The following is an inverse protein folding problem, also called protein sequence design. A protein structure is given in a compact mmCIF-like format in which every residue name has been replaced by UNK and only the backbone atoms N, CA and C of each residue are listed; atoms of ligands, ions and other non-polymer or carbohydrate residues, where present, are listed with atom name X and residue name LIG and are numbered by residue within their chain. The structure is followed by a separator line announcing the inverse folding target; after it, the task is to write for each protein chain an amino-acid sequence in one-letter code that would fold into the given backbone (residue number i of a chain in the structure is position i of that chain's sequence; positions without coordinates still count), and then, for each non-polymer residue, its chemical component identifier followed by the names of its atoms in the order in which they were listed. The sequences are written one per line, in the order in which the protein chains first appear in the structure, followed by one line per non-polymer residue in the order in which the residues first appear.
data_IF_191110830887
#
_entry.id   IF_191110830887
#
_cell.length_a   1.000
_cell.length_b   1.000
_cell.length_c   1.000
_cell.angle_alpha   90.00
_cell.angle_beta   90.00
_cell.angle_gamma   90.00
#
_symmetry.space_group_name_H-M   'P 1'
#
loop_
_entity.id
_entity.type
_entity.pdbx_description
1 polymer ?
#
# COMPACT_ATOMS: atom_id res chain seq x y z
N UNK A 1 0.02 -22.32 43.61
CA UNK A 1 -0.50 -21.33 42.55
C UNK A 1 0.66 -21.03 41.74
N UNK A 2 1.00 -21.28 39.96
CA UNK A 2 2.11 -21.24 39.72
C UNK A 2 1.59 -20.90 38.13
N UNK A 3 2.26 -20.04 37.70
CA UNK A 3 2.11 -19.65 36.11
C UNK A 3 1.21 -20.04 35.60
N UNK A 4 0.06 -19.03 35.47
CA UNK A 4 -1.06 -18.91 34.26
C UNK A 4 -1.09 -17.93 33.49
N UNK A 5 0.29 -17.79 32.66
CA UNK A 5 0.70 -16.20 32.32
C UNK A 5 1.44 -16.36 30.64
N UNK A 6 1.08 -17.70 30.28
CA UNK A 6 1.23 -17.94 28.56
C UNK A 6 0.66 -17.69 27.51
N UNK A 7 0.34 -16.15 27.56
CA UNK A 7 -0.92 -15.41 26.95
C UNK A 7 -0.10 -16.29 25.33
N UNK A 8 -1.38 -16.50 24.81
CA UNK A 8 -1.28 -17.45 23.48
C UNK A 8 -1.03 -16.43 22.15
N UNK A 9 0.27 -17.21 21.65
CA UNK A 9 1.23 -16.26 20.66
C UNK A 9 0.10 -16.00 19.20
N UNK A 10 -0.71 -16.58 18.71
CA UNK A 10 -1.68 -16.57 17.84
C UNK A 10 -2.60 -15.29 18.33
N UNK A 11 -3.08 -15.09 19.86
CA UNK A 11 -3.93 -14.21 20.10
C UNK A 11 -3.49 -12.82 20.20
N UNK A 12 -1.69 -12.79 20.42
CA UNK A 12 -1.26 -11.58 20.56
C UNK A 12 -0.32 -11.37 18.99
N UNK A 13 -0.65 -12.16 17.38
CA UNK A 13 0.30 -12.30 16.64
C UNK A 13 -1.01 -11.72 15.21
N UNK A 14 -2.09 -12.37 15.03
CA UNK A 14 -3.20 -12.16 14.41
C UNK A 14 -3.83 -10.96 14.33
N UNK A 15 -3.89 -10.05 15.14
CA UNK A 15 -4.12 -8.74 15.27
C UNK A 15 -2.93 -7.86 14.39
N UNK A 16 -1.89 -8.38 14.21
CA UNK A 16 -0.64 -7.22 13.42
C UNK A 16 -1.25 -7.49 11.72
N UNK A 17 -1.98 -8.55 11.30
CA UNK A 17 -2.31 -8.59 9.93
C UNK A 17 -2.94 -7.26 9.33
N UNK A 18 -3.96 -6.93 10.62
CA UNK A 18 -4.62 -5.48 10.54
C UNK A 18 -4.08 -4.20 10.14
N UNK A 19 -2.55 -4.55 10.67
CA UNK A 19 -1.49 -3.23 10.35
C UNK A 19 -0.56 -3.47 9.17
N UNK A 20 -0.69 -4.85 8.34
CA UNK A 20 -0.32 -5.13 7.33
C UNK A 20 -0.01 -3.55 6.18
N UNK A 21 1.48 -3.33 5.86
CA UNK A 21 1.49 -2.33 4.73
C UNK A 21 0.98 -3.20 3.17
N UNK A 22 0.51 -2.25 2.58
CA UNK A 22 -0.13 -2.52 1.40
C UNK A 22 0.77 -3.44 0.18
N UNK A 23 0.24 -4.54 -0.28
CA UNK A 23 1.14 -5.67 -0.78
C UNK A 23 2.10 -6.58 -0.08
N UNK A 24 1.72 -6.54 1.51
CA UNK A 24 3.05 -7.19 2.33
C UNK A 24 2.30 -8.26 2.96
N UNK A 25 0.72 -8.38 2.98
CA UNK A 25 -0.10 -9.45 3.68
C UNK A 25 0.74 -10.83 4.16
N UNK A 26 1.11 -11.14 2.60
CA UNK A 26 1.60 -12.77 2.64
C UNK A 26 3.28 -13.00 3.09
N UNK A 27 3.95 -11.86 3.44
CA UNK A 27 5.21 -11.69 4.15
C UNK A 27 5.32 -11.24 5.80
N UNK A 28 3.92 -10.82 6.00
CA UNK A 28 3.40 -10.47 7.59
C UNK A 28 2.70 -11.54 8.08
N UNK A 29 1.47 -12.31 7.04
CA UNK A 29 1.25 -13.50 7.00
C UNK A 29 1.93 -14.99 7.52
N UNK A 30 3.27 -15.42 6.45
CA UNK A 30 4.61 -15.64 6.64
C UNK A 30 5.17 -15.56 7.85
N UNK A 31 5.40 -14.37 8.59
CA UNK A 31 6.43 -13.71 9.58
C UNK A 31 5.66 -14.37 11.06
N UNK A 32 4.28 -14.40 10.88
CA UNK A 32 3.79 -14.39 11.83
C UNK A 32 3.37 -15.96 12.40
N UNK A 33 3.38 -17.02 10.98
CA UNK A 33 3.31 -18.24 11.34
C UNK A 33 4.87 -18.68 11.74
N UNK A 34 6.09 -17.94 11.81
CA UNK A 34 7.15 -18.30 12.32
C UNK A 34 7.11 -18.32 13.80
N UNK A 35 6.56 -16.88 13.88
CA UNK A 35 6.98 -16.46 15.12
C UNK A 35 5.52 -17.10 16.29
N UNK A 36 4.76 -18.32 15.98
CA UNK A 36 3.45 -18.43 16.35
C UNK A 36 4.37 -20.14 16.38
N UNK A 37 4.83 -20.51 15.71
CA UNK A 37 5.22 -22.28 15.12
C UNK A 37 6.59 -22.22 16.29
N UNK A 38 7.44 -21.24 16.87
CA UNK A 38 8.02 -21.05 17.80
C UNK A 38 8.18 -20.91 18.92
N UNK A 39 6.83 -20.85 19.03
CA UNK A 39 6.30 -20.43 20.76
C UNK A 39 5.96 -21.33 21.42
N UNK A 40 6.26 -21.63 22.82
CA UNK A 40 5.37 -22.34 23.63
C UNK A 40 3.96 -22.69 23.37
N UNK A 41 3.40 -23.62 23.68
CA UNK A 41 1.94 -24.36 22.86
C UNK A 41 1.62 -23.63 21.65
N UNK A 42 2.49 -23.42 20.86
CA UNK A 42 1.95 -24.02 19.14
C UNK A 42 1.26 -24.82 18.68
N UNK A 43 0.30 -24.14 18.00
CA UNK A 43 -1.04 -24.19 17.20
C UNK A 43 -0.50 -25.35 15.99
N UNK A 44 -1.07 -26.24 15.37
CA UNK A 44 -0.86 -26.28 14.08
C UNK A 44 -1.17 -25.28 13.00
N UNK A 45 -1.24 -25.07 11.69
CA UNK A 45 -0.57 -24.10 10.57
C UNK A 45 -2.23 -24.03 10.39
N UNK A 46 -3.12 -25.42 9.91
CA UNK A 46 -4.42 -24.94 9.74
C UNK A 46 -5.21 -24.32 11.01
N UNK A 47 -5.26 -24.29 12.17
CA UNK A 47 -5.59 -24.09 13.24
C UNK A 47 -5.50 -22.92 13.24
N UNK A 48 -3.90 -22.02 13.09
CA UNK A 48 -3.25 -20.78 13.16
C UNK A 48 -4.03 -20.04 11.73
N UNK A 49 -4.39 -20.79 10.49
CA UNK A 49 -4.84 -20.23 9.31
C UNK A 49 -7.15 -19.99 10.23
N UNK A 50 -6.89 -21.00 10.54
CA UNK A 50 -8.97 -20.78 10.43
C UNK A 50 -9.07 -19.99 11.76
N UNK A 51 -8.51 -19.05 12.85
CA UNK A 51 -7.89 -17.90 13.58
C UNK A 51 -7.89 -16.95 13.20
N UNK A 52 -6.86 -16.79 12.32
CA UNK A 52 -6.12 -15.68 10.91
C UNK A 52 -7.62 -15.20 9.88
N UNK A 53 -8.41 -15.96 9.74
CA UNK A 53 -9.21 -15.73 8.82
C UNK A 53 -10.38 -14.57 8.99
N UNK A 54 -10.90 -14.06 9.94
CA UNK A 54 -11.45 -12.88 10.38
C UNK A 54 -10.57 -11.43 10.45
N UNK A 55 -9.32 -11.72 10.66
CA UNK A 55 -8.48 -10.62 10.64
C UNK A 55 -8.03 -10.27 9.28
N UNK A 56 -7.70 -11.64 8.18
CA UNK A 56 -7.29 -11.60 7.30
C UNK A 56 -8.57 -11.00 6.27
N UNK A 57 -10.00 -11.68 6.45
CA UNK A 57 -11.32 -11.17 5.95
C UNK A 57 -11.14 -9.58 6.49
N UNK A 58 -11.25 -9.02 7.57
CA UNK A 58 -11.40 -7.73 8.00
C UNK A 58 -10.43 -6.97 7.27
N UNK A 59 -8.78 -7.44 7.08
CA UNK A 59 -8.15 -7.00 6.65
C UNK A 59 -8.12 -6.19 4.91
N UNK A 60 -8.72 -7.12 3.97
CA UNK A 60 -9.22 -7.61 2.81
C UNK A 60 -10.25 -6.32 2.42
N UNK A 61 -11.00 -6.34 3.26
CA UNK A 61 -12.19 -5.21 3.63
C UNK A 61 -11.99 -3.79 3.64
N UNK A 62 -10.72 -3.85 4.62
CA UNK A 62 -10.50 -2.28 5.33
C UNK A 62 -9.27 -1.97 4.12
N UNK A 63 -8.69 -2.55 3.46
CA UNK A 63 -7.75 -2.21 2.49
C UNK A 63 -8.14 -2.15 1.33
N UNK A 64 -9.90 -2.90 0.80
CA UNK A 64 -10.08 -2.60 -0.49
C UNK A 64 -9.70 -3.49 -1.42
N UNK A 65 -9.01 -5.08 -1.01
CA UNK A 65 -8.34 -5.64 -1.90
C UNK A 65 -8.63 -5.79 -3.01
N UNK A 66 -8.26 -6.14 -4.73
CA UNK A 66 -8.16 -6.61 -5.87
C UNK A 66 -8.24 -7.74 -6.03
N UNK A 67 -8.98 -8.16 -7.00
CA UNK A 67 -9.36 -9.36 -7.46
C UNK A 67 -9.33 -9.59 -8.79
N UNK A 68 -8.36 -9.99 -9.55
CA UNK A 68 -8.71 -9.98 -11.14
C UNK A 68 -10.15 -11.29 -11.49
N UNK A 69 -11.17 -11.07 -12.16
CA UNK A 69 -11.78 -12.12 -12.33
C UNK A 69 -11.88 -12.19 -14.06
N UNK A 70 -12.75 -13.37 -14.12
CA UNK A 70 -12.56 -13.90 -15.82
C UNK A 70 -14.28 -13.88 -15.88
N UNK A 71 -14.85 -13.74 -16.81
CA UNK A 71 -16.34 -14.52 -16.71
C UNK A 71 -16.84 -14.00 -18.45
N UNK A 72 -17.36 -14.94 -18.62
CA UNK A 72 -18.15 -14.90 -20.24
C UNK A 72 -17.16 -14.13 -21.08
N UNK A 73 -15.86 -14.89 -20.99
CA UNK A 73 -14.70 -13.97 -22.13
C UNK A 73 -14.40 -12.63 -21.84
N UNK A 74 -14.77 -11.97 -20.72
CA UNK A 74 -14.45 -10.70 -20.31
C UNK A 74 -13.38 -11.07 -18.95
N UNK A 75 -12.71 -9.55 -18.97
CA UNK A 75 -11.57 -9.49 -17.51
C UNK A 75 -11.66 -8.44 -17.39
N UNK A 76 -11.95 -8.32 -15.70
CA UNK A 76 -12.03 -7.23 -15.15
C UNK A 76 -11.49 -7.24 -13.39
N UNK A 77 -11.52 -6.28 -12.94
CA UNK A 77 -10.72 -6.00 -11.57
C UNK A 77 -11.94 -5.81 -10.69
N UNK A 78 -12.33 -7.05 -9.52
CA UNK A 78 -12.74 -6.97 -8.35
C UNK A 78 -12.24 -6.61 -7.31
N UNK A 79 -13.43 -5.08 -6.61
CA UNK A 79 -12.79 -5.30 -5.05
C UNK A 79 -13.52 -5.75 -4.22
N UNK A 80 -13.11 -6.54 -3.32
CA UNK A 80 -13.35 -7.37 -2.25
C UNK A 80 -13.60 -6.72 -0.68
N UNK A 81 -14.96 -6.54 -0.53
CA UNK A 81 -15.42 -5.27 0.30
C UNK A 81 -16.54 -5.89 1.09
N UNK A 82 -17.00 -5.68 2.18
CA UNK A 82 -18.26 -5.65 2.81
C UNK A 82 -19.49 -5.19 2.46
N UNK A 83 -19.45 -4.18 1.96
CA UNK A 83 -20.57 -3.67 0.66
C UNK A 83 -20.66 -4.45 -0.56
N UNK A 84 -19.17 -5.26 -1.11
CA UNK A 84 -19.57 -6.67 -1.91
C UNK A 84 -20.10 -7.63 -1.54
N UNK A 85 -20.30 -8.02 -0.22
CA UNK A 85 -20.38 -9.52 0.09
C UNK A 85 -21.78 -10.00 0.46
N UNK A 86 -21.81 -11.10 0.09
CA UNK A 86 -23.24 -11.67 -0.22
C UNK A 86 -22.77 -13.14 1.47
N UNK A 87 -23.74 -12.95 2.55
CA UNK A 87 -23.42 -14.51 2.77
C UNK A 87 -24.29 -15.18 2.99
N UNK A 88 -24.12 -16.70 2.50
CA UNK A 88 -24.49 -17.86 1.73
C UNK A 88 -24.11 -19.22 2.75
N UNK A 89 -25.00 -20.19 2.84
CA UNK A 89 -25.15 -21.43 3.61
C UNK A 89 -24.07 -21.65 3.49
N UNK A 90 -22.98 -21.71 2.21
CA UNK A 90 -22.04 -22.42 2.18
C UNK A 90 -20.83 -21.54 2.02
N UNK A 91 -21.03 -20.24 2.90
CA UNK A 91 -19.64 -19.12 3.05
C UNK A 91 -19.81 -17.93 2.55
N UNK A 92 -19.07 -16.73 2.53
CA UNK A 92 -19.40 -15.41 1.77
C UNK A 92 -18.82 -15.93 0.42
N UNK A 93 -19.44 -14.99 -0.02
CA UNK A 93 -19.35 -14.40 -1.66
C UNK A 93 -19.11 -13.25 -1.68
N UNK A 94 -18.42 -12.71 -2.91
CA UNK A 94 -18.63 -11.20 -3.35
C UNK A 94 -18.81 -11.10 -4.65
N UNK A 95 -19.45 -9.48 -5.09
CA UNK A 95 -20.28 -9.67 -5.83
C UNK A 95 -19.09 -8.56 -7.17
N UNK A 96 -19.39 -8.70 -8.57
CA UNK A 96 -18.70 -7.98 -8.86
C UNK A 96 -19.82 -7.31 -10.33
N UNK A 97 -20.05 -6.19 -9.99
CA UNK A 97 -21.09 -5.92 -10.79
C UNK A 97 -21.17 -5.51 -12.30
N UNK A 98 -20.44 -5.30 -12.54
CA UNK A 98 -19.40 -4.79 -13.81
C UNK A 98 -19.89 -6.36 -14.78
N UNK A 99 -18.86 -7.49 -13.94
CA UNK A 99 -19.47 -8.95 -14.50
C UNK A 99 -20.37 -9.51 -14.25
N UNK A 100 -21.36 -9.12 -13.56
CA UNK A 100 -22.76 -9.21 -13.04
C UNK A 100 -22.38 -11.36 -12.60
N UNK A 101 -21.51 -11.29 -12.64
CA UNK A 101 -21.36 -12.60 -11.48
C UNK A 101 -20.50 -12.51 -9.94
N UNK A 102 -20.85 -13.73 -9.13
CA UNK A 102 -20.33 -13.91 -7.97
C UNK A 102 -19.26 -14.66 -7.78
N UNK A 103 -18.16 -14.31 -6.83
CA UNK A 103 -16.88 -15.34 -6.51
C UNK A 103 -16.49 -15.93 -4.94
N UNK A 104 -15.90 -16.67 -4.62
CA UNK A 104 -15.30 -17.43 -3.87
C UNK A 104 -13.57 -16.48 -3.68
N UNK A 105 -13.27 -15.96 -2.55
CA UNK A 105 -12.17 -15.01 -2.27
C UNK A 105 -11.07 -16.00 -1.43
N UNK A 106 -10.04 -16.22 -1.45
CA UNK A 106 -9.57 -16.83 -0.35
C UNK A 106 -8.67 -15.76 0.36
N UNK A 107 -8.68 -15.02 1.23
CA UNK A 107 -7.97 -13.79 2.36
C UNK A 107 -6.69 -14.44 2.65
N UNK A 108 -6.29 -15.49 2.45
CA UNK A 108 -4.70 -15.93 2.75
C UNK A 108 -3.55 -15.74 1.49
N UNK A 109 -4.24 -16.60 0.30
CA UNK A 109 -4.11 -17.03 -0.96
C UNK A 109 -4.08 -15.00 -1.95
N UNK A 110 -5.30 -14.12 -1.44
CA UNK A 110 -5.57 -13.00 -2.14
C UNK A 110 -6.00 -13.18 -3.67
N UNK A 111 -6.77 -14.80 -3.81
CA UNK A 111 -7.25 -15.53 -4.83
C UNK A 111 -8.76 -15.47 -4.96
N UNK A 112 -9.37 -14.95 -6.21
CA UNK A 112 -10.55 -15.68 -6.34
C UNK A 112 -10.85 -16.86 -7.23
N UNK A 113 -11.84 -17.40 -6.71
CA UNK A 113 -11.92 -18.42 -7.39
C UNK A 113 -13.85 -19.00 -7.63
N UNK A 114 -14.73 -19.96 -7.77
CA UNK A 114 -15.76 -20.04 -8.27
C UNK A 114 -16.44 -19.44 -8.38
N UNK A 115 -16.11 -18.43 -9.65
CA UNK A 115 -16.97 -17.39 -10.43
C UNK A 115 -18.29 -17.88 -10.96
N UNK A 116 -19.65 -17.52 -10.57
CA UNK A 116 -20.88 -18.10 -10.87
C UNK A 116 -22.18 -17.18 -11.55
N UNK A 117 -22.60 -16.83 -12.38
CA UNK A 117 -23.21 -15.49 -12.50
C UNK A 117 -24.55 -15.49 -11.62
N UNK A 118 -24.30 -13.96 -11.49
CA UNK A 118 -25.06 -13.22 -10.74
C UNK A 118 -25.88 -12.50 -11.39
N UNK A 119 -27.29 -12.06 -11.52
CA UNK A 119 -28.05 -10.81 -11.70
C UNK A 119 -29.24 -11.09 -10.98
N UNK A 120 -29.70 -9.95 -10.51
CA UNK A 120 -30.49 -9.24 -9.52
C UNK A 120 -31.27 -7.89 -9.87
N UNK A 121 -32.91 -8.10 -10.08
CA UNK A 121 -33.54 -7.08 -10.70
C UNK A 121 -33.87 -6.25 -9.60
N UNK A 122 -32.77 -4.84 -10.01
CA UNK A 122 -32.81 -3.45 -8.50
C UNK A 122 -32.71 -2.40 -8.89
N UNK A 123 -33.91 -1.46 -8.52
CA UNK A 123 -34.61 -0.06 -9.28
C UNK A 123 -33.40 0.71 -9.53
N UNK A 124 -32.43 0.52 -8.32
CA UNK A 124 -31.01 1.78 -8.17
C UNK A 124 -30.17 1.31 -9.57
N UNK A 125 -30.13 -0.02 -10.67
CA UNK A 125 -28.95 -0.83 -11.33
C UNK A 125 -28.86 0.44 -12.22
N UNK A 126 -29.43 1.16 -12.89
CA UNK A 126 -29.59 2.01 -14.06
C UNK A 126 -28.49 3.55 -13.43
N UNK A 127 -28.89 3.71 -12.19
CA UNK A 127 -27.95 4.50 -11.90
C UNK A 127 -26.96 4.14 -11.60
N UNK A 128 -26.51 2.77 -10.79
CA UNK A 128 -25.27 1.78 -10.01
C UNK A 128 -24.42 1.85 -11.77
N UNK A 129 -25.00 1.39 -12.79
CA UNK A 129 -24.38 1.03 -13.92
C UNK A 129 -23.60 2.47 -14.60
N UNK A 130 -25.11 3.32 -14.87
CA UNK A 130 -24.47 4.79 -15.12
C UNK A 130 -23.09 5.93 -14.39
N UNK A 131 -23.23 5.25 -13.02
CA UNK A 131 -22.19 6.06 -12.17
C UNK A 131 -20.96 5.44 -12.34
N UNK A 132 -20.69 4.01 -12.49
CA UNK A 132 -19.93 3.10 -12.39
C UNK A 132 -19.20 3.50 -14.01
N UNK A 133 -19.73 3.64 -15.19
CA UNK A 133 -19.63 4.15 -16.11
C UNK A 133 -18.71 5.39 -16.31
N UNK A 134 -19.14 6.41 -15.45
CA UNK A 134 -18.13 8.00 -15.58
C UNK A 134 -17.46 7.47 -14.58
N UNK A 135 -17.13 6.65 -13.20
CA UNK A 135 -16.33 6.92 -12.43
C UNK A 135 -15.25 5.65 -13.18
N UNK A 136 -15.14 4.83 -14.19
CA UNK A 136 -14.22 4.07 -15.15
C UNK A 136 -13.57 4.96 -15.57
N UNK A 137 -13.61 5.91 -16.05
CA UNK A 137 -13.39 7.08 -16.98
C UNK A 137 -12.91 8.23 -16.11
N UNK A 138 -13.09 8.56 -14.73
CA UNK A 138 -12.33 9.06 -14.07
C UNK A 138 -10.92 8.30 -13.48
N UNK A 139 -11.16 6.99 -12.83
CA UNK A 139 -10.24 6.18 -12.46
C UNK A 139 -9.00 6.40 -13.99
N UNK A 140 -9.66 5.92 -15.03
CA UNK A 140 -8.23 5.38 -15.65
C UNK A 140 -7.13 6.95 -16.10
N UNK A 141 -8.70 8.37 -16.13
CA UNK A 141 -7.54 9.19 -16.27
C UNK A 141 -6.52 9.92 -15.23
N UNK A 142 -6.81 9.58 -13.82
CA UNK A 142 -6.37 9.71 -12.66
C UNK A 142 -5.50 8.82 -11.87
N UNK A 143 -5.79 7.58 -11.96
CA UNK A 143 -4.84 6.40 -11.18
C UNK A 143 -4.54 5.68 -12.48
N UNK A 144 -3.20 5.73 -12.60
CA UNK A 144 -2.30 4.85 -14.15
C UNK A 144 -2.65 3.40 -13.46
N UNK A 145 -3.14 2.61 -12.44
CA UNK A 145 -3.50 1.41 -12.02
C UNK A 145 -4.50 1.40 -11.26
N UNK A 146 -5.48 1.86 -11.36
CA UNK A 146 -6.59 2.58 -10.22
C UNK A 146 -7.80 1.57 -11.00
N UNK A 147 -8.37 0.82 -9.83
CA UNK A 147 -9.55 -0.11 -9.93
C UNK A 147 -11.03 0.73 -8.88
N UNK A 148 -12.19 0.50 -9.82
CA UNK A 148 -13.55 0.50 -9.08
C UNK A 148 -14.38 0.21 -9.07
N UNK A 149 -15.36 0.22 -8.32
CA UNK A 149 -16.92 -0.64 -8.45
C UNK A 149 -17.86 0.15 -7.39
N UNK A 150 -19.21 0.65 -8.18
CA UNK A 150 -20.25 0.83 -7.71
C UNK A 150 -20.93 0.10 -6.87
N UNK A 151 -21.16 -0.76 -5.76
CA UNK A 151 -21.88 -2.02 -5.25
C UNK A 151 -23.81 -1.14 -4.97
N UNK A 152 -24.41 -1.56 -5.01
CA UNK A 152 -25.84 -1.44 -4.44
C UNK A 152 -26.14 -1.76 -3.04
N UNK A 153 -27.26 -1.66 -2.77
CA UNK A 153 -27.49 -1.96 -1.46
C UNK A 153 -27.56 -3.59 -0.76
N UNK A 154 -26.59 -4.45 -0.45
CA UNK A 154 -26.53 -5.59 -0.66
C UNK A 154 -27.73 -6.15 0.44
N UNK A 155 -28.78 -5.57 0.37
CA UNK A 155 -29.87 -6.30 1.44
C UNK A 155 -30.13 -7.63 1.15
N UNK A 156 -29.85 -8.66 0.87
CA UNK A 156 -29.77 -10.38 0.96
C UNK A 156 -29.01 -11.26 1.42
N UNK A 157 -29.07 -12.22 2.22
CA UNK A 157 -28.28 -12.93 2.47
C UNK A 157 -29.01 -14.24 1.23
N UNK A 158 -28.00 -15.04 0.68
CA UNK A 158 -28.69 -15.54 -0.64
C UNK A 158 -28.68 -17.37 -0.32
N UNK A 159 -30.45 -17.39 -0.12
CA UNK A 159 -30.99 -18.51 -0.03
C UNK A 159 -30.32 -19.78 -0.99
N UNK A 160 -30.23 -20.62 -1.13
CA UNK A 160 -29.21 -21.53 -2.38
C UNK A 160 -30.08 -22.19 -3.24
N UNK A 161 -30.18 -20.95 -4.09
CA UNK A 161 -31.03 -20.63 -5.71
C UNK A 161 -29.73 -20.24 -6.57
N UNK A 162 -29.05 -20.81 -6.89
CA UNK A 162 -28.60 -20.81 -7.86
C UNK A 162 -29.09 -21.85 -9.25
N UNK A 163 -29.22 -20.42 -10.37
CA UNK A 163 -30.43 -21.08 -11.22
C UNK A 163 -29.45 -22.07 -12.04
N UNK A 164 -30.18 -22.96 -12.08
CA UNK A 164 -29.68 -24.50 -13.18
C UNK A 164 -28.88 -24.03 -14.17
N UNK A 165 -28.07 -24.73 -14.25
CA UNK A 165 -27.46 -24.55 -15.83
C UNK A 165 -28.13 -25.12 -17.28
N UNK A 166 -29.44 -24.86 -17.90
CA UNK A 166 -29.45 -25.17 -18.86
C UNK A 166 -30.87 -25.84 -18.63
N UNK A 167 -32.41 -25.08 -19.58
CA UNK A 167 -33.32 -25.22 -20.05
C UNK A 167 -33.67 -25.05 -21.18
N UNK A 168 -33.18 -25.36 -22.65
CA UNK A 168 -33.11 -25.33 -23.97
C UNK A 168 -34.95 -24.83 -24.43
N UNK A 169 -35.13 -23.67 -24.39
CA UNK A 169 -36.29 -24.16 -25.07
C UNK A 169 -36.74 -23.05 -26.53
N UNK A 170 -36.55 -24.53 -27.53
CA UNK A 170 -36.28 -24.48 -28.62
C UNK A 170 -38.21 -23.96 -29.15
N UNK A 171 -37.45 -22.67 -29.95
CA UNK A 171 -37.88 -22.49 -31.59
C UNK A 171 -39.41 -21.63 -31.78
N UNK A 172 -39.63 -20.01 -31.95
CA UNK A 172 -40.09 -20.18 -32.86
C UNK A 172 -39.48 -19.01 -33.94
N UNK A 173 -39.27 -19.48 -35.00
CA UNK A 173 -38.64 -19.01 -36.15
C UNK A 173 -39.58 -17.37 -36.71
N UNK A 174 -38.77 -16.60 -36.99
CA UNK A 174 -39.06 -15.71 -37.93
C UNK A 174 -38.01 -14.63 -38.69
N UNK A 175 -37.90 -14.86 -40.36
CA UNK A 175 -37.09 -13.87 -40.84
C UNK A 175 -36.51 -12.81 -40.72
N UNK A 176 -35.08 -13.04 -41.73
CA UNK A 176 -34.05 -11.84 -42.14
C UNK A 176 -34.71 -10.36 -42.17
N UNK A 177 -33.79 -9.31 -41.06
CA UNK A 177 -33.27 -8.16 -41.43
C UNK A 177 -32.15 -7.84 -41.31
N UNK A 178 -31.62 -7.82 -42.77
CA UNK A 178 -29.95 -6.87 -42.88
C UNK A 178 -30.12 -5.22 -42.69
N UNK A 179 -29.50 -5.43 -42.06
CA UNK A 179 -28.61 -3.83 -42.06
C UNK A 179 -27.46 -3.38 -41.43
N UNK A 180 -26.06 -3.75 -42.02
CA UNK A 180 -25.05 -2.34 -41.75
C UNK A 180 -24.82 -2.29 -40.60
N UNK A 181 -23.51 -2.39 -40.02
CA UNK A 181 -22.26 -2.47 -39.23
C UNK A 181 -22.24 -0.33 -38.65
N UNK A 182 -21.90 -0.71 -37.13
CA UNK A 182 -21.61 -0.02 -36.29
C UNK A 182 -20.48 -0.47 -35.40
N UNK A 183 -19.91 -1.29 -35.63
CA UNK A 183 -18.66 -1.31 -35.01
C UNK A 183 -17.44 -0.91 -35.08
N UNK A 184 -17.18 0.50 -35.15
CA UNK A 184 -15.42 1.17 -35.41
C UNK A 184 -15.85 2.25 -34.17
N UNK A 185 -14.81 2.07 -33.06
CA UNK A 185 -14.69 2.93 -32.16
C UNK A 185 -15.03 2.04 -30.51
N UNK A 186 -13.76 0.75 -30.21
CA UNK A 186 -13.45 0.88 -28.90
C UNK A 186 -12.25 -0.54 -29.02
N UNK A 187 -11.68 -0.62 -30.63
CA UNK A 187 -10.50 -1.53 -30.17
C UNK A 187 -9.10 -1.44 -30.69
N UNK A 188 -8.25 -0.15 -30.24
CA UNK A 188 -6.91 0.76 -30.58
C UNK A 188 -6.64 1.22 -28.86
N UNK A 189 -7.25 0.87 -28.12
CA UNK A 189 -6.83 1.43 -26.87
C UNK A 189 -5.96 0.42 -25.98
N UNK A 190 -6.50 -1.25 -26.25
CA UNK A 190 -6.51 -2.23 -25.88
C UNK A 190 -4.45 -3.18 -26.58
N UNK A 191 -4.30 -2.87 -27.67
CA UNK A 191 -3.10 -2.88 -28.24
C UNK A 191 -2.35 -2.54 -28.02
N UNK A 192 -2.42 -1.18 -27.74
CA UNK A 192 -0.52 -0.40 -27.39
C UNK A 192 -0.24 -0.76 -26.04
N UNK A 193 -0.87 -1.74 -25.03
CA UNK A 193 -0.02 -1.72 -23.26
C UNK A 193 0.89 -2.84 -23.38
N UNK A 194 0.29 -4.12 -24.45
CA UNK A 194 1.33 -5.27 -24.50
C UNK A 194 2.48 -5.10 -24.90
N UNK A 195 2.51 -4.13 -25.60
CA UNK A 195 3.94 -4.08 -26.40
C UNK A 195 5.24 -3.00 -25.54
N UNK A 196 4.91 -2.44 -24.93
CA UNK A 196 5.78 -1.18 -23.98
C UNK A 196 6.01 -1.90 -22.75
N UNK A 197 5.79 -2.67 -21.71
CA UNK A 197 5.89 -3.81 -20.82
C UNK A 197 6.36 -5.07 -20.99
N UNK A 198 6.64 -5.29 -22.25
CA UNK A 198 7.65 -6.71 -22.60
C UNK A 198 8.96 -5.84 -22.55
N UNK A 199 9.20 -4.88 -22.80
CA UNK A 199 10.67 -4.24 -23.52
C UNK A 199 11.42 -3.70 -22.68
N UNK A 200 11.15 -3.57 -21.52
CA UNK A 200 12.15 -3.53 -20.09
C UNK A 200 12.02 -5.04 -19.39
N UNK A 201 11.55 -5.82 -19.66
CA UNK A 201 12.11 -6.90 -19.12
C UNK A 201 13.09 -7.48 -20.07
N UNK A 202 13.59 -7.35 -21.16
CA UNK A 202 14.13 -8.02 -21.80
C UNK A 202 15.95 -6.94 -21.84
N UNK A 203 16.09 -5.91 -21.27
CA UNK A 203 16.76 -4.86 -21.56
C UNK A 203 18.07 -5.30 -20.14
N UNK A 204 17.28 -5.39 -18.99
CA UNK A 204 18.20 -5.75 -17.48
C UNK A 204 19.60 -7.67 -17.56
N UNK A 205 19.13 -8.30 -19.03
CA UNK A 205 19.29 -9.50 -19.38
C UNK A 205 20.42 -9.94 -19.94
N UNK A 206 21.33 -8.36 -20.20
CA UNK A 206 22.83 -8.66 -21.14
C UNK A 206 23.85 -7.56 -20.95
N UNK A 207 24.32 -7.61 -20.10
CA UNK A 207 26.00 -7.03 -19.38
C UNK A 207 26.49 -7.50 -18.10
N UNK A 208 27.10 -8.73 -18.17
CA UNK A 208 28.13 -9.01 -18.03
C UNK A 208 28.74 -10.48 -18.74
N UNK A 209 30.12 -10.43 -18.52
CA UNK A 209 31.12 -11.59 -19.62
C UNK A 209 31.28 -11.09 -21.06
N UNK A 210 32.55 -10.27 -21.96
CA UNK A 210 33.20 -10.68 -21.54
C UNK A 210 34.67 -9.99 -22.39
N UNK A 211 35.65 -9.51 -22.00
CA UNK A 211 36.80 -8.29 -23.06
C UNK A 211 38.62 -8.90 -22.57
N UNK A 212 38.66 -9.63 -23.19
CA UNK A 212 39.89 -10.11 -22.78
C UNK A 212 41.27 -10.06 -24.19
N UNK A 213 42.05 -8.88 -24.47
CA UNK A 213 42.98 -8.38 -25.05
C UNK A 213 43.97 -9.74 -25.82
N UNK A 214 44.00 -10.01 -27.06
CA UNK A 214 45.60 -11.03 -27.45
C UNK A 214 46.21 -9.82 -27.90
N UNK A 215 47.84 -10.12 -28.19
CA UNK A 215 48.73 -9.35 -28.58
C UNK A 215 49.48 -10.09 -29.72
N UNK A 216 50.09 -9.11 -30.54
CA UNK A 216 51.65 -9.28 -31.36
C UNK A 216 51.38 -8.46 -32.67
N UNK A 217 52.12 -7.01 -32.41
CA UNK A 217 53.36 -7.24 -32.51
C UNK A 217 54.37 -7.38 -34.09
N UNK A 218 54.84 -6.41 -34.70
CA UNK A 218 56.57 -6.26 -35.39
C UNK A 218 56.95 -5.36 -35.43
N UNK A 219 58.04 -4.87 -35.86
CA UNK A 219 59.52 -3.77 -36.17
C UNK A 219 59.48 -3.23 -37.39
N UNK A 220 60.34 -1.94 -37.25
CA UNK A 220 61.16 -1.18 -38.15
C UNK A 220 60.99 0.11 -37.19
N UNK A 221 62.43 0.85 -36.68
CA UNK A 221 63.57 0.94 -37.22
C UNK A 221 63.75 2.09 -38.59
N UNK A 222 64.54 2.71 -39.14
CA UNK A 222 65.30 4.06 -38.60
C UNK A 222 65.50 5.30 -38.77
N UNK A 223 66.47 6.32 -38.42
CA UNK A 223 67.70 6.12 -37.90
C UNK A 223 67.71 7.93 -37.91
N UNK A 224 68.92 8.09 -36.61
CA UNK A 224 69.61 9.17 -36.34
C UNK A 224 69.07 10.48 -35.93
N UNK A 225 70.45 11.54 -35.15
CA UNK A 225 70.07 12.74 -33.84
C UNK A 225 71.24 13.48 -34.30
N UNK A 226 71.98 14.16 -33.70
CA UNK A 226 71.67 14.46 -32.14
C UNK A 226 71.98 16.20 -31.77
N UNK A 227 71.45 16.41 -30.01
CA UNK A 227 72.06 17.70 -29.52
C UNK A 227 71.91 17.45 -28.31
N UNK A 228 72.97 17.83 -27.13
CA UNK A 228 72.69 18.03 -25.79
C UNK A 228 72.20 19.24 -25.14
N UNK A 229 72.81 19.36 -23.70
CA UNK A 229 72.03 18.68 -22.40
C UNK A 229 71.88 19.60 -21.72
N UNK A 230 70.85 18.94 -20.43
CA UNK A 230 71.13 19.62 -18.87
C UNK A 230 70.54 18.69 -17.65
N UNK A 231 71.44 18.04 -17.31
CA UNK A 231 71.46 17.51 -16.09
C UNK A 231 70.27 17.37 -14.76
N UNK A 232 69.87 15.84 -14.53
CA UNK A 232 69.47 15.52 -13.55
C UNK A 232 70.24 15.79 -12.15
N UNK A 233 69.83 15.48 -10.86
CA UNK A 233 69.38 14.32 -10.45
C UNK A 233 68.11 13.38 -10.03
N UNK A 234 67.71 12.01 -9.98
CA UNK A 234 67.89 10.92 -9.31
C UNK A 234 67.52 11.44 -7.74
N UNK A 235 66.53 10.35 -6.71
CA UNK A 235 66.76 8.55 -6.87
C UNK A 235 66.03 8.65 -6.02
N UNK A 236 65.24 6.89 -6.44
CA UNK A 236 64.62 5.81 -5.29
C UNK A 236 63.21 6.08 -5.37
N UNK A 237 62.79 4.92 -5.46
CA UNK A 237 61.22 4.87 -4.40
C UNK A 237 61.63 3.12 -3.54
N UNK A 238 60.86 3.12 -2.83
CA UNK A 238 60.90 1.69 -2.82
C UNK A 238 59.45 0.78 -2.18
N UNK A 239 58.91 -0.51 -2.45
CA UNK A 239 57.54 -0.42 -1.88
C UNK A 239 57.74 -1.32 -1.11
N UNK A 240 56.60 -1.93 -0.50
CA UNK A 240 55.90 -2.53 0.47
C UNK A 240 54.17 -2.64 0.98
N UNK A 241 53.29 -3.29 -0.18
CA UNK A 241 52.84 -4.38 1.08
C UNK A 241 52.07 -3.91 1.97
N UNK A 242 51.15 -4.96 2.40
CA UNK A 242 49.59 -4.71 3.00
C UNK A 242 49.64 -5.51 4.22
N UNK A 243 49.76 -4.89 5.37
CA UNK A 243 49.66 -5.69 6.77
C UNK A 243 48.06 -6.29 6.51
N UNK A 244 48.16 -7.69 7.30
CA UNK A 244 47.10 -8.25 7.72
C UNK A 244 47.20 -7.95 9.03
N UNK A 245 45.44 -7.93 9.34
CA UNK A 245 44.99 -7.69 10.41
C UNK A 245 44.93 -9.11 11.53
N UNK A 246 45.47 -9.84 12.85
CA UNK A 246 45.18 -10.57 13.20
C UNK A 246 44.49 -10.45 14.88
N UNK A 247 43.79 -11.25 14.85
CA UNK A 247 42.72 -10.63 16.07
C UNK A 247 43.04 -11.59 17.28
N UNK A 248 43.55 -10.37 18.29
CA UNK A 248 43.83 -10.90 19.70
C UNK A 248 42.85 -11.59 20.31
N UNK A 249 43.08 -12.71 21.29
CA UNK A 249 41.72 -13.48 22.17
C UNK A 249 41.83 -12.69 23.68
N UNK A 250 40.56 -13.39 24.07
CA UNK A 250 39.96 -13.06 25.57
C UNK A 250 40.99 -13.25 26.52
N UNK A 251 40.89 -12.31 27.51
CA UNK A 251 41.21 -12.38 29.14
C UNK A 251 40.21 -11.33 30.10
N UNK A 252 39.41 -11.67 30.91
CA UNK A 252 38.52 -11.11 31.96
C UNK A 252 39.52 -11.24 33.54
N UNK A 253 39.28 -9.74 33.71
CA UNK A 253 39.20 -9.46 35.48
C UNK A 253 37.62 -9.26 35.70
N UNK A 254 37.90 -9.77 37.37
CA UNK A 254 36.70 -9.63 37.97
C UNK A 254 36.51 -8.47 38.84
N UNK A 255 34.67 -8.00 39.11
CA UNK A 255 34.56 -7.34 40.37
C UNK A 255 35.13 -6.84 41.33
N UNK A 256 34.92 -5.43 41.48
CA UNK A 256 34.74 -4.68 42.96
C UNK A 256 33.81 -3.68 42.66
N UNK A 257 33.03 -3.44 43.86
CA UNK A 257 32.16 -1.86 43.55
C UNK A 257 32.78 -1.16 44.96
N UNK A 258 32.04 -0.21 45.04
CA UNK A 258 31.72 0.80 45.99
C UNK A 258 30.50 1.94 46.26
N UNK A 259 29.89 1.74 47.05
CA UNK A 259 28.92 2.92 47.66
C UNK A 259 28.11 3.79 46.68
N UNK A 260 26.19 3.57 47.50
CA UNK A 260 25.46 4.15 46.86
C UNK A 260 25.96 5.92 47.68
N UNK A 261 25.05 7.10 46.44
CA UNK A 261 25.02 8.01 47.22
C UNK A 261 23.71 8.76 46.60
N UNK A 262 22.57 9.13 47.42
CA UNK A 262 21.47 9.03 46.56
C UNK A 262 21.13 11.03 46.73
N UNK A 263 20.40 11.38 45.84
CA UNK A 263 19.93 13.17 45.98
C UNK A 263 18.52 12.79 46.33
N UNK A 264 17.65 13.75 47.57
CA UNK A 264 16.51 13.73 47.93
C UNK A 264 15.61 13.92 46.61
N UNK A 265 14.16 13.52 47.23
CA UNK A 265 12.83 14.49 46.33
C UNK A 265 12.62 15.57 46.41
N UNK A 266 12.51 16.53 45.08
CA UNK A 266 11.52 16.89 45.36
C UNK A 266 10.38 17.41 43.77
N UNK A 267 9.33 17.63 44.91
CA UNK A 267 7.91 17.13 44.44
C UNK A 267 7.16 18.75 43.44
N UNK A 268 6.76 18.12 41.92
CA UNK A 268 6.08 19.29 41.96
C UNK A 268 4.60 19.04 41.14
N UNK A 269 3.40 19.52 41.98
CA UNK A 269 2.14 19.58 41.53
C UNK A 269 1.64 18.47 40.49
N UNK A 270 0.85 17.35 40.84
CA UNK A 270 -0.47 16.82 40.14
C UNK A 270 -0.89 17.57 39.36
N UNK A 271 -0.40 17.39 37.76
CA UNK A 271 -1.49 17.57 36.71
C UNK A 271 -2.27 16.48 36.34
N UNK A 272 -3.60 16.48 36.36
CA UNK A 272 -4.58 15.13 36.35
C UNK A 272 -4.63 15.27 34.35
N UNK A 273 -3.80 13.65 34.39
CA UNK A 273 -3.72 13.27 33.39
C UNK A 273 -5.62 12.33 33.01
N UNK A 274 -6.59 12.94 32.42
CA UNK A 274 -7.72 12.37 32.40
C UNK A 274 -7.58 11.18 31.09
N UNK A 275 -8.01 9.86 31.56
CA UNK A 275 -7.88 8.68 30.44
C UNK A 275 -8.77 9.23 29.54
N UNK A 276 -8.09 9.32 28.05
CA UNK A 276 -8.70 9.38 26.79
C UNK A 276 -9.22 7.58 26.59
N UNK A 277 -10.22 7.60 27.07
CA UNK A 277 -10.92 5.75 26.78
C UNK A 277 -10.95 5.91 25.42
N UNK A 278 -9.87 4.49 24.71
CA UNK A 278 -10.02 4.78 23.57
C UNK A 278 -11.62 3.77 22.93
N UNK A 279 -12.36 4.45 22.11
CA UNK A 279 -13.39 4.47 21.69
C UNK A 279 -13.44 2.52 21.01
N UNK A 280 -14.14 1.71 22.10
CA UNK A 280 -14.42 0.56 21.00
C UNK A 280 -15.15 0.88 19.95
N UNK A 281 -15.19 -0.39 19.13
CA UNK A 281 -15.59 -0.06 17.66
C UNK A 281 -17.22 -0.61 18.12
N UNK A 282 -18.36 0.11 17.68
CA UNK A 282 -19.26 0.28 18.16
C UNK A 282 -19.85 -0.97 17.35
N UNK A 283 -20.72 -1.98 18.08
CA UNK A 283 -21.15 -2.74 17.42
C UNK A 283 -22.00 -2.65 15.94
N UNK A 284 -21.86 -3.49 14.51
CA UNK A 284 -23.27 -2.85 13.53
C UNK A 284 -24.25 -2.82 13.67
N UNK A 285 -24.88 -1.64 14.13
CA UNK A 285 -26.29 -1.10 14.52
C UNK A 285 -27.25 -1.32 13.53
N UNK A 286 -28.64 -2.25 13.47
CA UNK A 286 -29.60 -2.92 12.70
C UNK A 286 -30.21 -1.60 11.82
N UNK A 287 -30.42 -1.99 11.03
CA UNK A 287 -30.59 -0.86 9.20
C UNK A 287 -29.44 -0.31 9.14
N UNK A 288 -28.76 -0.38 7.98
CA UNK A 288 -28.00 0.95 7.55
C UNK A 288 -28.89 1.26 6.64
N UNK A 289 -29.12 2.34 5.89
CA UNK A 289 -29.95 3.00 4.66
C UNK A 289 -29.82 2.37 3.54
N UNK A 290 -30.31 2.30 2.75
CA UNK A 290 -30.37 1.55 1.55
C UNK A 290 -29.54 2.48 0.52
N UNK A 291 -28.54 3.05 0.36
CA UNK A 291 -27.83 3.60 -0.18
C UNK A 291 -26.29 2.85 -1.29
N UNK A 292 -26.23 3.89 -2.01
CA UNK A 292 -25.11 3.22 -2.86
C UNK A 292 -23.69 3.32 -2.22
N UNK A 293 -22.82 2.50 -2.46
CA UNK A 293 -21.50 2.47 -2.16
C UNK A 293 -20.05 2.55 -3.29
N UNK A 294 -19.56 3.73 -3.15
CA UNK A 294 -18.44 3.72 -4.27
C UNK A 294 -17.32 3.69 -3.68
N UNK A 295 -16.44 2.23 -4.39
CA UNK A 295 -14.90 2.19 -3.87
C UNK A 295 -14.44 2.66 -5.05
N UNK A 296 -12.83 3.48 -5.01
CA UNK A 296 -11.55 3.38 -5.80
C UNK A 296 -10.34 3.14 -4.85
N UNK A 297 -9.53 1.81 -5.50
CA UNK A 297 -8.24 1.81 -5.15
C UNK A 297 -7.08 2.14 -5.74
N UNK A 298 -6.57 2.87 -5.94
CA UNK A 298 -5.19 3.27 -6.40
C UNK A 298 -4.13 2.40 -5.88
N UNK A 299 -3.20 1.42 -6.27
CA UNK A 299 -2.54 0.41 -6.01
C UNK A 299 -1.31 0.69 -7.22
N UNK A 300 0.15 1.26 -6.08
CA UNK A 300 1.70 1.31 -6.48
C UNK A 300 2.44 0.94 -5.66
N UNK A 301 3.12 -0.81 -6.21
CA UNK A 301 4.04 -1.39 -4.90
C UNK A 301 5.41 -1.88 -6.22
N UNK A 302 6.40 -1.66 -5.73
CA UNK A 302 7.48 -1.88 -5.80
C UNK A 302 8.39 -2.09 -4.79
N UNK A 303 8.40 -3.80 -4.54
CA UNK A 303 8.82 -4.46 -3.22
C UNK A 303 10.21 -5.14 -3.52
N UNK A 304 10.39 -4.76 -4.95
CA UNK A 304 12.29 -5.37 -4.97
C UNK A 304 12.82 -3.39 -5.00
N UNK A 305 12.02 -2.41 -5.50
CA UNK A 305 12.91 -1.14 -4.87
C UNK A 305 12.39 -0.47 -3.62
N UNK A 306 12.08 -1.59 -2.56
CA UNK A 306 11.66 -1.04 -0.87
C UNK A 306 11.00 -0.09 -0.84
N UNK A 307 9.48 -0.34 -1.51
CA UNK A 307 8.26 0.77 -1.07
C UNK A 307 7.21 -0.09 -1.94
N UNK A 308 6.02 0.76 -1.29
CA UNK A 308 4.66 0.21 -1.44
C UNK A 308 3.51 1.53 -1.14
N UNK A 309 2.23 1.96 -1.63
CA UNK A 309 2.08 2.60 -1.79
C UNK A 309 0.31 2.39 -2.00
N UNK A 310 -0.85 3.10 -1.71
CA UNK A 310 -2.27 2.64 -1.69
C UNK A 310 -3.15 3.82 -1.67
N UNK A 311 -3.65 4.14 -2.60
CA UNK A 311 -4.42 5.22 -2.32
C UNK A 311 -6.54 4.41 -2.39
N UNK A 312 -6.99 5.04 -1.69
CA UNK A 312 -8.54 4.29 -1.05
C UNK A 312 -9.67 5.01 -1.13
N UNK A 313 -10.25 5.38 -1.51
CA UNK A 313 -11.57 6.81 -1.73
C UNK A 313 -12.96 4.95 -1.12
N UNK A 314 -13.87 5.70 -0.21
CA UNK A 314 -15.20 5.46 -0.08
C UNK A 314 -16.34 6.73 0.09
N UNK A 315 -17.12 6.16 -0.87
CA UNK A 315 -18.41 7.53 -0.83
C UNK A 315 -19.59 6.40 -0.65
N UNK A 316 -20.38 6.55 0.46
CA UNK A 316 -21.85 6.23 0.39
C UNK A 316 -22.74 7.44 0.00
N UNK A 317 -23.57 7.13 -1.02
CA UNK A 317 -24.80 8.52 -1.64
C UNK A 317 -26.13 7.88 -1.51
N UNK A 318 -26.61 8.63 -1.01
CA UNK A 318 -28.21 7.93 -0.61
C UNK A 318 -28.93 8.55 -2.19
N UNK A 319 -29.58 7.09 -2.26
CA UNK A 319 -30.14 7.36 -3.79
C UNK A 319 -31.44 8.25 -4.03
N UNK A 320 -31.91 8.99 -2.77
CA UNK A 320 -32.68 9.52 -2.30
C UNK A 320 -32.99 10.99 -3.04
N UNK A 321 -31.74 11.42 -2.37
CA UNK A 321 -31.05 13.10 -2.34
C UNK A 321 -30.19 13.40 -3.55
N UNK A 322 -29.39 12.27 -3.54
CA UNK A 322 -28.32 12.13 -4.51
C UNK A 322 -27.16 12.85 -3.86
N UNK A 323 -27.19 12.93 -2.59
CA UNK A 323 -25.99 13.34 -1.67
C UNK A 323 -24.91 12.32 -1.45
N UNK A 324 -24.08 12.42 -1.61
CA UNK A 324 -22.76 12.27 -0.74
C UNK A 324 -23.23 11.74 0.30
N UNK A 325 -23.19 11.31 1.56
CA UNK A 325 -23.48 11.32 3.07
C UNK A 325 -22.45 10.50 3.62
N UNK A 326 -21.57 10.02 3.41
CA UNK A 326 -20.23 9.83 3.82
C UNK A 326 -19.08 9.46 2.76
N UNK A 327 -18.00 10.55 3.17
CA UNK A 327 -16.98 10.12 2.13
C UNK A 327 -15.18 9.62 3.23
N UNK A 328 -14.50 9.33 2.64
CA UNK A 328 -13.58 8.42 3.21
C UNK A 328 -12.53 8.87 2.04
N UNK A 329 -11.48 9.44 2.77
CA UNK A 329 -10.14 8.87 1.67
C UNK A 329 -9.31 8.39 2.58
N UNK A 330 -8.30 7.35 2.24
CA UNK A 330 -6.27 7.20 2.88
C UNK A 330 -5.88 7.13 2.22
N UNK A 331 -4.62 7.52 2.48
CA UNK A 331 -3.26 7.23 1.50
C UNK A 331 -2.40 6.68 2.61
N UNK A 332 -1.85 5.38 2.35
CA UNK A 332 -0.78 5.11 2.50
C UNK A 332 0.60 4.69 2.03
N UNK A 333 1.32 4.76 2.64
CA UNK A 333 3.21 4.59 1.78
C UNK A 333 4.06 4.29 2.99
N UNK A 334 4.77 3.09 2.72
CA UNK A 334 5.94 2.43 3.19
C UNK A 334 6.78 2.57 2.20
N UNK A 335 8.09 3.03 2.77
CA UNK A 335 9.78 3.20 1.80
C UNK A 335 10.39 2.63 3.51
N UNK A 336 10.68 1.28 3.02
CA UNK A 336 11.76 0.44 3.86
C UNK A 336 13.15 -0.19 3.45
N UNK A 337 13.42 0.83 2.80
CA UNK A 337 14.90 0.56 2.15
C UNK A 337 16.14 0.96 3.44
N UNK A 338 17.01 0.45 4.00
CA UNK A 338 18.17 0.80 5.21
C UNK A 338 17.05 1.51 6.84
N UNK A 339 15.82 1.05 6.98
CA UNK A 339 15.11 1.70 7.94
C UNK A 339 13.77 1.68 7.36
N UNK A 340 12.63 1.89 8.26
CA UNK A 340 10.94 1.60 8.26
C UNK A 340 10.45 3.19 8.00
N UNK A 341 9.85 3.60 7.30
CA UNK A 341 9.19 4.90 7.05
C UNK A 341 7.73 4.76 6.78
N UNK A 342 6.73 5.20 7.27
CA UNK A 342 5.58 5.08 6.80
C UNK A 342 4.61 6.35 6.67
N UNK A 343 3.73 6.31 6.11
CA UNK A 343 2.44 7.70 6.04
C UNK A 343 1.70 7.06 6.08
N UNK A 344 0.13 7.44 6.92
CA UNK A 344 -0.71 7.39 6.99
C UNK A 344 -0.99 8.48 6.86
N UNK A 345 -2.07 8.55 6.52
CA UNK A 345 -3.01 9.75 5.96
C UNK A 345 -4.58 10.16 5.54
N UNK A 346 -5.39 10.45 6.20
CA UNK A 346 -7.34 10.28 6.33
C UNK A 346 -7.75 11.69 5.93
N UNK A 347 -9.07 11.48 5.08
CA UNK A 347 -9.74 12.51 5.12
C UNK A 347 -11.35 11.68 4.97
N UNK A 348 -11.80 12.93 5.53
CA UNK A 348 -13.47 12.36 5.77
C UNK A 348 -14.55 13.42 5.62
N UNK A 349 -13.79 14.29 4.91
CA UNK A 349 -14.74 15.86 4.78
C UNK A 349 -16.01 15.65 3.51
N UNK A 350 -16.90 15.43 4.08
CA UNK A 350 -18.40 15.13 3.00
C UNK A 350 -18.28 16.29 1.93
N UNK A 351 -18.24 16.15 0.33
CA UNK A 351 -18.05 17.09 -0.62
C UNK A 351 -19.74 17.06 -1.30
N UNK A 352 -19.97 18.38 -1.27
CA UNK A 352 -21.48 18.74 -1.90
C UNK A 352 -21.56 18.38 -3.34
N UNK A 353 -22.58 17.73 -3.72
CA UNK A 353 -23.00 16.97 -4.95
C UNK A 353 -23.77 18.53 -5.17
N UNK A 354 -23.45 19.39 -6.58
CA UNK A 354 -23.55 20.91 -7.08
C UNK A 354 -25.25 19.95 -8.11
N UNK A 355 -25.98 20.40 -8.21
CA UNK A 355 -27.07 20.18 -9.06
C UNK A 355 -27.04 19.00 -9.79
N UNK A 356 -27.92 17.74 -9.38
CA UNK A 356 -27.59 16.60 -9.51
C UNK A 356 -28.32 16.34 -10.91
N UNK A 357 -29.44 17.14 -10.82
CA UNK A 357 -30.34 16.77 -12.01
C UNK A 357 -31.65 15.40 -11.91
N UNK A 358 -32.33 14.59 -12.81
CA UNK A 358 -32.78 13.57 -12.23
C UNK A 358 -32.61 12.42 -13.27
N UNK A 359 -32.11 12.86 -14.10
CA UNK A 359 -31.67 11.34 -15.53
C UNK A 359 -30.38 10.59 -14.90
N UNK A 360 -30.16 9.18 -14.46
CA UNK A 360 -29.33 8.60 -14.15
C UNK A 360 -28.10 9.07 -14.50
N UNK A 361 -27.61 9.40 -15.90
CA UNK A 361 -26.57 9.36 -16.53
C UNK A 361 -26.02 11.16 -16.17
N UNK A 362 -26.82 11.82 -15.54
CA UNK A 362 -26.71 13.14 -15.37
C UNK A 362 -26.42 13.41 -13.37
N UNK A 363 -27.19 12.62 -13.17
CA UNK A 363 -26.47 12.08 -11.67
C UNK A 363 -25.41 12.01 -11.59
N UNK A 364 -25.10 10.56 -12.50
CA UNK A 364 -23.80 10.28 -12.11
C UNK A 364 -22.90 10.97 -12.71
N UNK A 365 -22.61 12.13 -13.84
CA UNK A 365 -21.60 13.03 -13.91
C UNK A 365 -21.69 13.92 -12.88
N UNK A 366 -22.66 14.41 -12.21
CA UNK A 366 -22.22 15.64 -11.30
C UNK A 366 -21.77 14.87 -9.54
N UNK A 367 -22.17 13.77 -9.67
CA UNK A 367 -21.40 12.61 -8.97
C UNK A 367 -19.91 12.58 -8.73
N UNK A 368 -19.41 11.90 -9.81
CA UNK A 368 -18.16 12.14 -10.35
C UNK A 368 -17.48 13.17 -10.58
N UNK A 369 -17.95 14.43 -11.01
CA UNK A 369 -17.63 15.77 -10.74
C UNK A 369 -17.29 16.14 -9.21
N UNK A 370 -18.06 15.90 -8.21
CA UNK A 370 -17.92 16.00 -6.80
C UNK A 370 -16.88 15.64 -6.28
N UNK A 371 -16.72 14.17 -6.36
CA UNK A 371 -15.41 12.99 -6.27
C UNK A 371 -14.22 13.56 -6.89
N UNK A 372 -14.34 14.29 -7.92
CA UNK A 372 -13.09 14.60 -8.59
C UNK A 372 -12.11 16.19 -7.95
N UNK A 373 -13.45 16.81 -7.59
CA UNK A 373 -13.33 17.98 -7.26
C UNK A 373 -12.64 17.91 -5.55
N UNK A 374 -13.11 16.69 -4.89
CA UNK A 374 -12.79 16.52 -3.90
C UNK A 374 -11.36 15.61 -3.27
N UNK A 375 -11.31 15.03 -4.69
CA UNK A 375 -9.69 13.95 -4.33
C UNK A 375 -8.17 15.38 -4.71
N UNK A 376 -8.87 15.73 -5.85
CA UNK A 376 -7.90 16.91 -6.34
C UNK A 376 -7.42 17.94 -5.05
N UNK A 377 -8.64 18.49 -4.30
CA UNK A 377 -8.28 20.12 -3.31
C UNK A 377 -7.48 18.67 -2.09
N UNK A 378 -8.18 17.27 -1.61
CA UNK A 378 -7.18 16.88 -0.89
C UNK A 378 -5.38 16.38 -1.27
N UNK A 379 -5.76 16.02 -2.34
CA UNK A 379 -4.20 15.80 -2.86
C UNK A 379 -3.58 16.75 -2.89
N UNK A 380 -3.58 17.87 -3.50
CA UNK A 380 -3.24 19.52 -2.96
C UNK A 380 -3.00 20.02 -1.89
N UNK A 381 -3.61 19.39 -0.82
CA UNK A 381 -3.30 19.63 0.66
C UNK A 381 -2.15 18.75 1.37
N UNK A 382 -2.54 17.66 1.07
CA UNK A 382 -1.13 16.73 1.35
C UNK A 382 0.32 17.27 0.50
N UNK A 383 0.69 17.45 -0.68
CA UNK A 383 1.90 18.07 -1.07
C UNK A 383 2.21 19.22 -0.34
N UNK A 384 0.65 20.26 0.03
CA UNK A 384 0.97 21.60 0.95
C UNK A 384 1.49 21.14 2.60
N UNK A 385 1.28 19.88 2.83
CA UNK A 385 1.57 19.93 4.07
C UNK A 385 2.83 19.02 4.45
N UNK A 386 3.28 18.18 3.34
CA UNK A 386 4.34 17.53 2.92
C UNK A 386 5.85 18.37 2.67
N UNK A 387 5.46 19.21 1.97
CA UNK A 387 6.41 21.07 1.88
C UNK A 387 6.41 21.57 3.42
N UNK A 388 5.32 21.80 3.92
CA UNK A 388 5.40 22.48 5.41
C UNK A 388 6.08 21.43 6.46
N UNK A 389 5.79 20.34 6.45
CA UNK A 389 6.91 19.26 7.28
C UNK A 389 7.92 19.23 6.74
N UNK A 390 8.82 19.31 5.71
CA UNK A 390 10.40 19.55 4.76
C UNK A 390 10.65 21.04 5.42
N UNK A 391 9.80 22.00 5.21
CA UNK A 391 10.21 23.32 5.10
C UNK A 391 10.29 23.76 6.65
N UNK A 392 10.02 23.31 7.57
CA UNK A 392 9.26 24.29 8.80
C UNK A 392 9.45 23.04 9.86
N UNK A 393 8.51 22.00 10.17
CA UNK A 393 8.98 20.86 11.10
C UNK A 393 10.24 20.39 11.28
N UNK A 394 10.97 20.09 10.43
CA UNK A 394 11.96 19.14 10.37
C UNK A 394 13.10 19.94 11.15
N UNK A 395 12.80 20.96 10.32
CA UNK A 395 14.22 22.12 10.89
C UNK A 395 13.97 22.79 11.69
N UNK A 396 12.86 22.88 12.85
CA UNK A 396 12.65 23.02 14.01
C UNK A 396 12.84 21.95 14.71
N UNK A 397 12.94 21.13 14.71
CA UNK A 397 12.60 19.87 15.58
C UNK A 397 14.87 19.01 15.45
N UNK A 398 15.25 19.28 14.41
CA UNK A 398 16.72 18.98 14.23
C UNK A 398 17.35 19.89 13.23
N UNK A 399 18.20 21.02 13.63
CA UNK A 399 18.94 21.95 12.84
C UNK A 399 20.11 21.15 12.13
N UNK A 400 19.89 21.35 10.58
CA UNK A 400 21.10 20.96 9.89
C UNK A 400 21.99 21.08 10.42
N UNK A 401 22.76 22.08 11.03
CA UNK A 401 23.50 23.11 11.33
C UNK A 401 23.71 24.04 12.58
N UNK A 402 24.23 23.61 13.99
CA UNK A 402 24.10 25.01 14.57
C UNK A 402 23.97 26.45 14.66
N UNK A 403 23.43 27.21 15.37
CA UNK A 403 23.60 28.46 14.87
C UNK A 403 25.25 29.32 14.46
N UNK A 404 25.81 29.11 14.76
CA UNK A 404 27.46 29.34 14.20
C UNK A 404 27.69 28.71 12.80
N UNK A 405 26.65 28.16 11.83
CA UNK A 405 26.42 27.77 10.99
C UNK A 405 28.16 26.55 10.66
N UNK A 406 28.83 26.16 11.91
CA UNK A 406 29.80 25.52 11.56
C UNK A 406 29.67 24.10 12.36
N UNK A 407 30.31 22.92 12.18
CA UNK A 407 30.23 21.77 12.79
C UNK A 407 30.99 22.32 14.14
N UNK A 408 30.30 21.03 15.12
CA UNK A 408 30.46 21.28 16.74
C UNK A 408 32.33 21.70 16.68
N UNK A 409 32.87 21.82 16.81
CA UNK A 409 34.45 21.98 17.62
C UNK A 409 34.31 21.13 18.89
N UNK A 410 34.47 19.96 18.85
CA UNK A 410 34.71 19.05 20.09
C UNK A 410 35.73 19.63 21.15
N UNK A 411 36.92 19.94 20.60
CA UNK A 411 37.87 20.31 21.46
C UNK A 411 37.95 21.59 22.33
N UNK A 412 36.95 22.77 21.92
CA UNK A 412 36.22 23.77 22.45
C UNK A 412 34.99 23.17 23.60
N UNK A 413 34.42 22.43 22.65
CA UNK A 413 33.26 21.76 23.85
C UNK A 413 33.41 20.94 25.03
N UNK A 414 34.85 20.61 24.83
CA UNK A 414 35.03 19.53 26.28
C UNK A 414 36.05 20.77 27.08
N UNK A 415 36.77 21.33 26.78
CA UNK A 415 36.63 22.27 27.54
C UNK A 415 36.37 24.10 28.08
N UNK A 416 35.17 23.72 27.54
CA UNK A 416 33.97 24.97 27.92
C UNK A 416 33.73 25.17 29.02
N UNK A 417 33.88 25.79 30.31
CA UNK A 417 33.50 25.26 31.19
C UNK A 417 32.61 26.54 31.63
N UNK A 418 31.32 26.79 30.77
CA UNK A 418 30.22 27.59 30.84
C UNK A 418 29.89 28.32 32.64
N UNK A 419 29.92 27.56 33.10
CA UNK A 419 29.87 28.05 34.91
C UNK A 419 31.12 29.44 34.84
N UNK A 420 32.12 29.42 34.41
CA UNK A 420 33.32 30.05 34.99
C UNK A 420 33.31 31.87 34.24
N UNK A 421 32.20 31.57 33.03
CA UNK A 421 32.18 33.05 32.09
C UNK A 421 30.92 33.87 32.46
N UNK A 422 29.72 32.66 33.11
CA UNK A 422 28.87 33.61 33.58
C UNK A 422 28.72 33.89 35.27
N UNK A 423 30.18 34.02 35.40
CA UNK A 423 30.40 34.34 36.99
C UNK A 423 31.20 35.70 36.62
N UNK A 424 31.50 35.90 35.56
CA UNK A 424 32.44 37.48 35.35
C UNK A 424 31.64 38.64 34.47
N UNK A 425 29.80 38.34 34.60
CA UNK A 425 29.43 39.70 34.21
C UNK A 425 28.37 39.50 35.42
#
# INVERSE_FOLDING_TARGET
MSHDASGDAAALCLPMLLKTPPGQLKNVLHDVKGIVSASPGAVSEDALLAQAQPFLEQHSHDQLAVAPIEHNGKKDDAIVCEAGKLSTPKGARYVHPRLQCTFQYDHAQELASDVQPFSDAHELEALRAALDEKLGKYVYNHFHTGVSSVFRPTALAIADHLPEPGVETVGVENEDVETETKDEMIEEASKAKDEENAKETLAEAQETTEAQEPADADNAMDTDAPSEPKAEPAEAAPAEAAPAEAAPAEAAPAEAAPAEAAPTEATPAKATATSAAEAAPAAPTESAPAALTVHIVGNKYNLRNFWSGRWRSTYTIDPKSFAIVQAAIYVDSHYFENGNVQLHAENHDVPTVDAPGTEPSTVAQALVAAIEKHEQAYQSTLFTATDSLREQAFKALRRTLPITRQKIDWDKAVSYKLGAELAQQ
#
